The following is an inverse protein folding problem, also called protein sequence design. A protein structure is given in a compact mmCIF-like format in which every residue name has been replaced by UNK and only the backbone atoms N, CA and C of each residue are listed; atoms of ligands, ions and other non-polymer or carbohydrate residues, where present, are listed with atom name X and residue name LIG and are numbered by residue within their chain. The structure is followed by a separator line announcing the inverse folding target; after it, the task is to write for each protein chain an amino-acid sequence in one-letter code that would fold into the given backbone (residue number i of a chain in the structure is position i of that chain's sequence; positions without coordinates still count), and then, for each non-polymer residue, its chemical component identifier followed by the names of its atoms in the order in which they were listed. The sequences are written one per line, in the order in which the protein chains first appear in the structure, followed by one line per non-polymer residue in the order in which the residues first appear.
data_IF_277332057651
#
_entry.id   IF_277332057651
#
_cell.length_a   1.000
_cell.length_b   1.000
_cell.length_c   1.000
_cell.angle_alpha   90.00
_cell.angle_beta   90.00
_cell.angle_gamma   90.00
#
_symmetry.space_group_name_H-M   'P 1'
#
loop_
_entity.id
_entity.type
_entity.pdbx_description
1 polymer ?
#
# COMPACT_ATOMS: atom_id res chain seq x y z
N UNK A 1 -9.22 14.51 -4.65
CA UNK A 1 -9.07 13.48 -3.15
C UNK A 1 -8.06 12.58 -3.48
N UNK A 2 -7.43 12.43 -1.96
CA UNK A 2 -6.45 11.54 -1.76
C UNK A 2 -6.30 10.61 -1.59
N UNK A 3 -5.32 9.39 -2.32
CA UNK A 3 -5.72 7.95 -2.15
C UNK A 3 -4.94 8.17 -0.53
N UNK A 4 -4.80 8.44 0.30
CA UNK A 4 -4.45 8.51 1.23
C UNK A 4 -5.08 9.30 2.50
N UNK A 5 -4.78 9.15 3.59
CA UNK A 5 -5.03 10.08 5.07
C UNK A 5 -4.72 9.63 6.18
N UNK A 6 -4.83 10.50 7.11
CA UNK A 6 -4.05 10.03 8.46
C UNK A 6 -5.23 10.44 9.70
N UNK A 7 -4.89 8.95 10.64
CA UNK A 7 -5.27 8.67 11.79
C UNK A 7 -4.32 8.59 12.80
N UNK A 8 -4.27 9.80 13.51
CA UNK A 8 -3.35 10.05 13.96
C UNK A 8 -1.99 10.01 14.07
N UNK A 9 -1.04 8.72 14.11
CA UNK A 9 0.38 8.84 13.98
C UNK A 9 0.17 7.48 12.65
N UNK A 10 -0.95 7.21 12.10
CA UNK A 10 -0.97 6.26 11.35
C UNK A 10 -1.94 6.97 9.57
N UNK A 11 -0.74 5.98 8.65
CA UNK A 11 -1.00 6.32 7.53
C UNK A 11 -2.03 5.47 6.45
N UNK A 12 -3.33 5.45 6.82
CA UNK A 12 -3.94 5.29 5.44
C UNK A 12 -3.92 5.16 4.55
N UNK A 13 -3.55 3.89 3.66
CA UNK A 13 -3.62 3.97 2.00
C UNK A 13 -4.60 3.73 1.38
N UNK A 14 -5.18 4.29 0.30
CA UNK A 14 -6.04 3.60 -0.31
C UNK A 14 -5.62 2.84 -2.00
N UNK A 15 -5.64 1.46 -1.96
CA UNK A 15 -4.21 1.12 -3.26
C UNK A 15 -5.29 0.28 -4.09
N UNK A 16 -4.90 0.22 -5.10
CA UNK A 16 -5.38 -0.73 -6.20
C UNK A 16 -4.32 -1.36 -6.62
N UNK A 17 -4.36 -2.89 -6.79
CA UNK A 17 -3.34 -3.70 -6.55
C UNK A 17 -3.30 -4.34 -8.73
N UNK A 18 -2.24 -4.32 -9.47
CA UNK A 18 -2.20 -4.72 -10.68
C UNK A 18 -1.28 -6.23 -10.30
N UNK A 19 -2.10 -7.41 -10.32
CA UNK A 19 -1.40 -8.47 -10.24
C UNK A 19 -0.07 -8.67 -11.78
N UNK A 20 0.27 -9.58 -11.63
CA UNK A 20 0.96 -10.46 -12.99
C UNK A 20 2.13 -9.30 -13.72
N UNK A 21 2.40 -8.03 -12.97
CA UNK A 21 3.64 -7.61 -13.32
C UNK A 21 4.84 -8.58 -13.17
N UNK A 22 5.83 -8.11 -14.12
CA UNK A 22 7.26 -8.21 -13.44
C UNK A 22 8.37 -7.82 -12.26
N UNK A 23 7.55 -7.10 -11.36
CA UNK A 23 8.49 -6.35 -10.82
C UNK A 23 7.06 -5.88 -9.80
N UNK A 24 7.63 -5.41 -8.10
CA UNK A 24 6.52 -4.56 -7.52
C UNK A 24 7.25 -3.12 -7.55
N UNK A 25 5.81 -2.38 -7.48
CA UNK A 25 6.31 -0.91 -7.17
C UNK A 25 4.81 -0.09 -7.29
N UNK A 26 5.33 1.37 -6.77
CA UNK A 26 3.95 2.49 -7.29
C UNK A 26 4.23 2.23 -8.46
N UNK A 27 2.88 2.44 -9.40
CA UNK A 27 2.38 2.77 -10.58
C UNK A 27 1.80 3.97 -10.86
N UNK A 28 1.68 4.98 -9.98
CA UNK A 28 0.69 6.14 -9.99
C UNK A 28 -0.55 6.18 -9.65
N UNK A 29 -1.71 6.67 -10.04
CA UNK A 29 -3.29 6.91 -9.14
C UNK A 29 -3.73 5.70 -10.67
N UNK A 30 -4.91 4.98 -9.58
CA UNK A 30 -5.82 4.84 -10.28
C UNK A 30 -7.21 5.44 -10.25
N UNK A 31 -7.80 6.00 -10.52
CA UNK A 31 -8.87 6.98 -9.82
C UNK A 31 -8.39 7.52 -9.04
N UNK A 32 -9.19 7.25 -7.51
CA UNK A 32 -8.62 8.32 -6.44
C UNK A 32 -7.68 7.04 -5.71
N UNK A 33 -7.16 6.10 -6.24
CA UNK A 33 -6.18 5.27 -5.17
C UNK A 33 -4.73 4.96 -6.01
N UNK A 34 -4.09 4.09 -5.21
CA UNK A 34 -2.49 4.49 -5.31
C UNK A 34 -2.26 3.17 -6.32
N UNK A 35 -1.76 2.69 -7.38
CA UNK A 35 -1.71 1.54 -8.01
C UNK A 35 -0.77 1.18 -7.69
N UNK A 36 -0.35 -0.10 -7.31
CA UNK A 36 0.78 -0.80 -7.31
C UNK A 36 1.00 -2.07 -8.16
N UNK A 37 1.22 -2.46 -8.59
CA UNK A 37 2.21 -3.45 -9.30
C UNK A 37 2.60 -4.55 -9.11
N UNK A 38 2.15 -5.73 -8.90
CA UNK A 38 2.97 -6.77 -8.10
C UNK A 38 3.01 -7.85 -8.86
N UNK A 39 4.17 -8.75 -8.36
CA UNK A 39 4.29 -9.96 -9.40
C UNK A 39 3.59 -11.33 -8.54
N UNK A 40 3.32 -11.08 -7.25
CA UNK A 40 3.01 -12.50 -7.20
C UNK A 40 1.74 -12.76 -7.67
N UNK A 41 1.20 -14.27 -7.81
CA UNK A 41 -0.02 -14.98 -8.58
C UNK A 41 -1.47 -14.79 -7.92
N UNK A 42 -2.08 -14.22 -8.30
CA UNK A 42 -3.62 -14.04 -7.48
C UNK A 42 -4.44 -15.11 -6.94
N UNK A 43 -3.16 -15.88 -6.28
CA UNK A 43 -3.45 -16.66 -5.26
C UNK A 43 -3.70 -16.27 -3.87
N UNK A 44 -4.36 -16.91 -3.20
CA UNK A 44 -4.90 -16.43 -2.03
C UNK A 44 -3.58 -16.15 -0.56
N UNK A 45 -3.84 -15.01 -0.40
CA UNK A 45 -2.66 -14.43 0.69
C UNK A 45 -1.62 -13.96 -0.03
N UNK A 46 -0.82 -14.49 -1.10
CA UNK A 46 0.40 -14.07 -1.19
C UNK A 46 0.34 -12.67 -1.79
N UNK A 47 -0.77 -12.30 -2.75
CA UNK A 47 -0.56 -10.64 -2.81
C UNK A 47 -0.80 -9.90 -1.67
N UNK A 48 -1.69 -10.55 -0.76
CA UNK A 48 -1.60 -9.18 0.49
C UNK A 48 -0.35 -9.45 0.94
N UNK A 49 0.34 -10.81 1.17
CA UNK A 49 1.77 -10.75 2.31
C UNK A 49 3.12 -10.06 1.31
N UNK A 50 2.76 -9.76 0.18
CA UNK A 50 3.63 -9.27 -0.78
C UNK A 50 3.58 -7.94 -0.57
N UNK A 51 2.34 -7.46 -0.49
CA UNK A 51 2.05 -5.80 -0.66
C UNK A 51 2.37 -5.19 0.89
N UNK A 52 1.82 -6.08 1.83
CA UNK A 52 2.46 -5.89 3.15
C UNK A 52 3.84 -5.33 3.40
N UNK A 53 4.49 -6.25 2.67
CA UNK A 53 6.42 -6.19 3.03
C UNK A 53 6.89 -5.34 2.18
N UNK A 54 6.35 -5.40 0.87
CA UNK A 54 6.90 -3.96 0.02
C UNK A 54 6.59 -2.79 0.50
N UNK A 55 5.04 -2.71 1.18
CA UNK A 55 4.86 -0.74 2.03
C UNK A 55 5.62 -0.84 2.98
N UNK A 56 5.60 -1.87 4.03
CA UNK A 56 6.89 -2.24 5.20
C UNK A 56 8.19 -1.82 4.41
N UNK A 57 8.84 -1.72 3.69
CA UNK A 57 10.08 -1.67 3.25
C UNK A 57 10.28 -0.26 2.65
N UNK A 58 8.90 0.15 1.90
CA UNK A 58 8.60 1.58 1.66
C UNK A 58 8.62 2.78 2.47
N UNK A 59 8.62 2.23 3.69
CA UNK A 59 7.73 3.61 4.72
C UNK A 59 8.90 3.25 5.41
N UNK A 60 9.84 1.90 5.77
CA UNK A 60 10.84 2.00 6.82
C UNK A 60 10.18 1.44 8.35
N UNK A 61 9.51 0.66 8.11
CA UNK A 61 8.73 0.33 9.07
C UNK A 61 8.63 -1.34 9.67
N UNK A 62 8.73 -2.50 10.49
CA UNK A 62 8.20 -3.50 9.99
C UNK A 62 7.24 -3.62 9.99
N UNK A 63 7.25 -5.04 9.49
CA UNK A 63 5.92 -5.74 9.04
C UNK A 63 4.68 -5.46 9.99
N UNK A 64 4.94 -5.83 11.05
CA UNK A 64 3.95 -5.70 12.00
C UNK A 64 3.34 -4.32 12.33
N UNK A 65 3.64 -3.30 11.80
CA UNK A 65 3.24 -2.27 11.93
C UNK A 65 2.63 -1.88 10.89
N UNK A 66 2.47 -2.56 9.57
CA UNK A 66 1.27 -2.97 8.38
C UNK A 66 0.51 -3.70 8.26
N UNK A 67 -0.63 -3.20 8.58
CA UNK A 67 -1.95 -3.66 8.21
C UNK A 67 -2.56 -4.29 7.24
N UNK A 68 -3.60 -4.91 6.75
CA UNK A 68 -4.84 -4.94 5.91
C UNK A 68 -6.10 -4.59 6.99
N UNK A 69 -6.75 -3.17 6.50
CA UNK A 69 -7.95 -2.94 6.69
C UNK A 69 -9.05 -3.86 5.98
N UNK A 70 -8.85 -3.60 4.51
CA UNK A 70 -10.15 -4.27 4.08
C UNK A 70 -9.85 -4.49 2.34
N UNK A 71 -10.62 -5.58 1.92
CA UNK A 71 -10.25 -5.51 0.69
C UNK A 71 -9.28 -7.03 0.60
N UNK A 72 -9.80 -8.07 1.41
CA UNK A 72 -8.40 -9.42 1.58
C UNK A 72 -8.33 -10.06 0.19
N UNK A 73 -9.69 -9.90 -0.40
CA UNK A 73 -9.53 -11.23 -1.37
C UNK A 73 -10.23 -9.79 -2.92
N UNK A 74 -9.79 -8.40 -2.81
CA UNK A 74 -10.30 -7.71 -3.95
C UNK A 74 -9.17 -6.95 -4.28
N UNK A 75 -8.91 -6.28 -5.68
CA UNK A 75 -7.68 -5.55 -5.94
C UNK A 75 -7.92 -4.29 -5.33
N UNK A 76 -8.82 -3.95 -4.60
CA UNK A 76 -8.97 -2.89 -3.77
C UNK A 76 -8.38 -2.87 -2.45
N UNK A 77 -7.71 -2.43 -1.77
CA UNK A 77 -7.07 -2.60 -0.56
C UNK A 77 -7.13 -1.29 0.24
N UNK A 78 -7.47 -1.32 1.33
CA UNK A 78 -7.04 -0.62 2.20
C UNK A 78 -6.24 -0.67 3.30
N UNK A 79 -5.27 -0.03 3.55
CA UNK A 79 -3.80 -0.64 4.14
C UNK A 79 -3.24 0.50 5.32
N UNK A 80 -3.11 0.20 6.52
CA UNK A 80 -2.91 1.13 7.69
C UNK A 80 -1.31 0.77 7.89
N UNK A 81 -0.35 1.98 8.10
CA UNK A 81 1.41 1.93 8.57
C UNK A 81 1.17 2.94 9.71
N UNK A 82 1.49 2.57 10.67
CA UNK A 82 1.55 2.58 11.55
C UNK A 82 2.85 3.51 11.95
N UNK A 83 2.62 4.72 12.33
CA UNK A 83 4.05 5.74 12.54
C UNK A 83 5.05 5.19 11.23
N UNK A 84 5.11 5.58 9.98
CA UNK A 84 5.74 5.65 9.02
C UNK A 84 7.31 6.06 9.22
N UNK A 85 8.18 5.73 9.01
CA UNK A 85 9.44 6.83 9.37
C UNK A 85 9.95 7.06 8.65
N UNK A 86 9.55 6.86 6.85
CA UNK A 86 9.92 7.95 5.85
C UNK A 86 8.69 8.15 4.80
N UNK A 87 8.43 8.89 4.06
CA UNK A 87 7.34 9.00 2.88
C UNK A 87 8.06 8.81 1.59
N UNK A 88 7.87 8.16 1.23
CA UNK A 88 8.50 7.75 0.01
C UNK A 88 8.39 8.81 -1.46
N UNK A 89 9.38 9.51 -1.88
CA UNK A 89 9.34 10.96 -2.40
C UNK A 89 9.01 10.50 -4.16
N UNK A 90 8.44 9.59 -4.31
CA UNK A 90 7.53 9.71 -5.59
C UNK A 90 6.19 9.69 -5.35
N UNK A 91 5.85 9.27 -4.12
CA UNK A 91 4.46 9.75 -4.23
C UNK A 91 4.40 11.20 -3.22
N UNK A 92 3.24 11.86 -3.48
CA UNK A 92 3.50 12.91 -2.30
C UNK A 92 2.47 13.17 -1.66
N UNK A 93 2.68 13.37 -0.36
CA UNK A 93 2.08 12.95 1.13
C UNK A 93 2.30 14.66 1.74
N UNK A 94 0.71 15.05 2.04
CA UNK A 94 0.90 15.89 3.02
C UNK A 94 0.44 15.50 4.13
N UNK A 95 0.94 16.22 5.65
CA UNK A 95 0.49 16.10 6.99
C UNK A 95 0.10 17.33 7.40
N UNK A 96 -1.29 17.25 7.59
CA UNK A 96 -2.03 18.37 7.81
C UNK A 96 -2.69 18.61 9.07
#
# INVERSE_FOLDING_TARGET
MAFYSWRGDSLILDCHLQPGAKGIGFAGLHGERLKIRISAPPVDGKANDMLLKFLATAFSVPKQRVSLLSGQQSRQKRVAIEAPQVLPAELEFSRS
#
